data_IF_151818763241
#
_entry.id   IF_151818763241
#
_cell.length_a   1.000
_cell.length_b   1.000
_cell.length_c   1.000
_cell.angle_alpha   90.00
_cell.angle_beta   90.00
_cell.angle_gamma   90.00
#
_symmetry.space_group_name_H-M   'P 1'
#
loop_
_entity.id
_entity.type
_entity.pdbx_description
1 polymer ?
#
# COMPACT_ATOMS: atom_id res chain seq x y z
N UNK A 1 -10.44 -41.70 -21.36
CA UNK A 1 -12.10 -40.72 -21.57
C UNK A 1 -13.04 -41.48 -20.05
N UNK A 2 -12.67 -40.83 -18.97
CA UNK A 2 -13.76 -41.01 -17.53
C UNK A 2 -14.97 -39.90 -17.97
N UNK A 3 -16.26 -40.61 -17.91
CA UNK A 3 -17.36 -39.94 -17.37
C UNK A 3 -17.46 -38.68 -16.94
N UNK A 4 -17.47 -37.05 -17.49
CA UNK A 4 -17.40 -36.34 -16.49
C UNK A 4 -18.80 -36.34 -15.63
N UNK A 5 -18.57 -36.64 -14.60
CA UNK A 5 -19.91 -36.66 -13.45
C UNK A 5 -20.27 -34.95 -13.22
N UNK A 6 -21.93 -34.90 -14.10
CA UNK A 6 -22.38 -33.41 -14.33
C UNK A 6 -23.28 -34.42 -12.94
N UNK A 7 -22.49 -33.72 -12.12
CA UNK A 7 -23.53 -33.82 -10.36
C UNK A 7 -24.37 -32.56 -10.97
N UNK A 8 -25.71 -32.77 -10.83
CA UNK A 8 -26.95 -31.71 -11.23
C UNK A 8 -26.90 -30.97 -9.84
N UNK A 9 -26.77 -29.96 -9.58
CA UNK A 9 -26.59 -28.28 -8.92
C UNK A 9 -27.68 -28.28 -8.83
N UNK A 10 -28.63 -29.10 -7.56
CA UNK A 10 -29.71 -29.04 -6.90
C UNK A 10 -30.28 -28.07 -5.91
N UNK A 11 -28.92 -27.22 -5.79
CA UNK A 11 -29.52 -25.86 -4.97
C UNK A 11 -29.94 -24.80 -5.44
N UNK A 12 -30.59 -24.45 -4.71
CA UNK A 12 -31.20 -22.80 -4.80
C UNK A 12 -30.03 -21.66 -4.95
N UNK A 13 -30.06 -20.65 -6.15
CA UNK A 13 -29.50 -19.99 -6.14
C UNK A 13 -29.35 -19.26 -5.11
N UNK A 14 -27.63 -18.77 -4.44
CA UNK A 14 -27.57 -18.25 -3.51
C UNK A 14 -27.09 -16.44 -3.78
N UNK A 15 -27.73 -15.84 -3.12
CA UNK A 15 -27.25 -14.42 -3.40
C UNK A 15 -26.42 -13.76 -2.45
N UNK A 16 -25.17 -13.67 -2.63
CA UNK A 16 -24.26 -12.97 -2.25
C UNK A 16 -23.23 -11.57 -3.12
N UNK A 17 -24.01 -10.31 -2.08
CA UNK A 17 -23.37 -9.07 -2.71
C UNK A 17 -24.49 -9.10 -3.72
N UNK A 18 -25.44 -9.33 -4.27
CA UNK A 18 -26.70 -9.37 -4.93
C UNK A 18 -26.49 -10.25 -6.33
N UNK A 19 -25.69 -11.03 -6.48
CA UNK A 19 -25.20 -11.63 -7.60
C UNK A 19 -25.45 -13.55 -7.22
N UNK A 20 -26.40 -13.81 -8.32
CA UNK A 20 -26.77 -15.46 -8.11
C UNK A 20 -25.85 -16.22 -8.77
N UNK A 21 -25.37 -16.91 -7.36
CA UNK A 21 -24.28 -18.18 -7.84
C UNK A 21 -24.77 -19.21 -7.71
N UNK A 22 -24.90 -20.37 -8.73
CA UNK A 22 -25.00 -21.66 -8.65
C UNK A 22 -24.30 -22.64 -7.62
N UNK A 23 -22.95 -21.99 -7.73
CA UNK A 23 -21.73 -23.33 -6.75
C UNK A 23 -21.93 -22.29 -5.92
N UNK A 24 -21.94 -23.32 -4.75
CA UNK A 24 -21.91 -22.80 -3.36
C UNK A 24 -20.22 -22.36 -3.45
N UNK A 25 -19.35 -23.23 -3.75
CA UNK A 25 -17.65 -23.07 -3.30
C UNK A 25 -17.20 -21.95 -4.24
N UNK A 26 -18.16 -21.49 -5.27
CA UNK A 26 -17.99 -19.69 -5.90
C UNK A 26 -17.99 -18.93 -5.15
N UNK A 27 -19.48 -19.12 -4.36
CA UNK A 27 -19.81 -18.64 -4.09
C UNK A 27 -19.38 -17.72 -2.35
N UNK A 28 -18.56 -18.98 -1.91
CA UNK A 28 -17.84 -18.63 -0.69
C UNK A 28 -16.46 -18.04 -0.85
N UNK A 29 -15.96 -18.11 -2.35
CA UNK A 29 -14.76 -17.62 -2.75
C UNK A 29 -14.74 -16.50 -2.77
N UNK A 30 -15.54 -16.09 -4.14
CA UNK A 30 -16.32 -14.84 -4.06
C UNK A 30 -16.64 -13.96 -2.99
N UNK A 31 -17.19 -14.66 -2.00
CA UNK A 31 -17.32 -13.62 -0.74
C UNK A 31 -16.09 -12.82 -0.19
N UNK A 32 -15.40 -13.74 0.15
CA UNK A 32 -13.68 -13.96 0.73
C UNK A 32 -13.15 -12.68 0.28
N UNK A 33 -12.38 -12.94 -1.70
CA UNK A 33 -12.24 -11.70 -2.46
C UNK A 33 -12.63 -10.90 -2.26
N UNK A 34 -13.89 -10.55 -2.11
CA UNK A 34 -14.35 -8.84 -2.09
C UNK A 34 -14.47 -8.30 -0.83
N UNK A 35 -14.96 -9.47 0.73
CA UNK A 35 -14.58 -8.55 1.84
C UNK A 35 -12.86 -7.95 1.72
N UNK A 36 -12.13 -8.83 1.13
CA UNK A 36 -10.48 -8.68 1.11
C UNK A 36 -10.48 -7.32 0.00
N UNK A 37 -10.90 -7.30 -0.59
CA UNK A 37 -10.69 -6.06 -1.69
C UNK A 37 -11.54 -4.87 -1.02
N UNK A 38 -12.63 -4.93 -0.23
CA UNK A 38 -13.25 -3.72 0.59
C UNK A 38 -12.30 -3.55 1.83
N UNK A 39 -11.10 -4.15 2.64
CA UNK A 39 -10.25 -4.11 3.59
C UNK A 39 -9.22 -3.64 3.29
N UNK A 40 -9.00 -3.76 1.84
CA UNK A 40 -7.64 -3.48 1.38
C UNK A 40 -7.91 -1.61 0.98
N UNK A 41 -8.68 -1.41 0.49
CA UNK A 41 -8.75 -0.47 0.22
C UNK A 41 -9.20 0.87 0.71
N UNK A 42 -9.77 0.04 1.99
CA UNK A 42 -10.16 1.34 3.67
C UNK A 42 -8.52 1.33 3.77
N UNK A 43 -8.11 0.37 3.86
CA UNK A 43 -6.65 0.36 4.43
C UNK A 43 -5.84 1.26 3.70
N UNK A 44 -5.63 1.55 2.64
CA UNK A 44 -4.93 2.13 1.54
C UNK A 44 -5.49 3.98 1.55
N UNK A 45 -7.18 4.02 1.60
CA UNK A 45 -7.68 5.62 1.69
C UNK A 45 -7.41 6.24 3.00
N UNK A 46 -7.94 4.98 4.36
CA UNK A 46 -7.20 5.82 5.38
C UNK A 46 -5.74 7.08 5.40
N UNK A 47 -4.54 6.21 4.76
CA UNK A 47 -3.82 7.30 5.23
C UNK A 47 -3.58 8.38 3.57
N UNK A 48 -4.08 8.29 2.64
CA UNK A 48 -4.16 8.95 1.97
C UNK A 48 -5.29 10.24 2.13
N UNK A 49 -6.02 9.73 2.83
CA UNK A 49 -6.91 11.01 3.49
C UNK A 49 -6.44 11.75 4.22
N UNK A 50 -5.44 11.24 5.32
CA UNK A 50 -4.78 12.10 6.11
C UNK A 50 -3.89 12.77 5.30
N UNK A 51 -3.00 12.31 4.62
CA UNK A 51 -1.74 13.09 3.51
C UNK A 51 -2.49 14.11 3.12
N UNK A 52 -3.67 14.18 2.60
CA UNK A 52 -4.62 15.48 1.98
C UNK A 52 -4.81 16.29 2.72
N UNK A 53 -5.59 16.18 3.67
CA UNK A 53 -5.99 16.58 4.98
C UNK A 53 -4.81 17.36 5.81
N UNK A 54 -3.58 16.72 5.81
CA UNK A 54 -2.33 17.70 6.26
C UNK A 54 -1.68 18.67 5.40
N UNK A 55 -2.29 19.13 4.48
CA UNK A 55 -1.99 20.38 3.40
C UNK A 55 -0.65 19.99 2.71
N UNK A 56 -0.58 19.36 1.96
CA UNK A 56 1.00 18.86 0.89
C UNK A 56 0.10 18.84 -0.25
N UNK A 57 -0.11 20.09 -0.59
CA UNK A 57 -0.77 20.55 -1.81
C UNK A 57 -0.06 20.01 -3.24
N UNK A 58 1.24 20.09 -3.15
CA UNK A 58 1.74 19.62 -4.49
C UNK A 58 2.07 18.41 -4.37
N UNK A 59 1.39 17.18 -3.80
CA UNK A 59 1.19 15.64 -3.91
C UNK A 59 0.11 15.26 -4.20
N UNK A 60 -1.10 16.44 -3.92
CA UNK A 60 -2.49 15.87 -4.78
C UNK A 60 -2.57 15.03 -5.71
N UNK A 61 -1.85 15.21 -7.15
CA UNK A 61 -2.54 14.64 -7.98
C UNK A 61 -1.49 13.11 -7.74
N UNK A 62 -0.47 12.80 -7.20
CA UNK A 62 -0.21 11.35 -7.53
C UNK A 62 -1.15 10.56 -6.31
N UNK A 63 -1.34 11.19 -4.91
CA UNK A 63 -2.21 10.64 -4.30
C UNK A 63 -3.82 10.56 -4.71
N UNK A 64 -4.27 11.24 -5.73
CA UNK A 64 -5.96 11.47 -6.51
C UNK A 64 -5.41 9.94 -7.25
N UNK A 65 -4.70 9.72 -7.89
CA UNK A 65 -4.17 9.15 -9.02
C UNK A 65 -4.29 7.23 -7.94
N UNK A 66 -2.94 7.37 -6.80
CA UNK A 66 -2.94 6.63 -6.32
C UNK A 66 -4.55 6.04 -5.38
N UNK A 67 -5.09 6.73 -5.37
CA UNK A 67 -6.85 6.48 -4.57
C UNK A 67 -7.19 5.70 -5.80
N UNK A 68 -7.70 6.28 -7.18
CA UNK A 68 -8.39 5.83 -8.16
C UNK A 68 -8.16 4.54 -8.90
N UNK A 69 -6.65 4.28 -8.76
CA UNK A 69 -6.13 2.78 -9.03
C UNK A 69 -6.98 2.02 -7.65
N UNK A 70 -6.58 2.04 -6.12
CA UNK A 70 -7.02 1.72 -5.00
C UNK A 70 -8.36 1.31 -5.18
N UNK A 71 -9.22 1.77 -5.83
CA UNK A 71 -10.39 1.99 -5.94
C UNK A 71 -10.90 0.84 -7.21
N UNK A 72 -9.36 0.85 -8.18
CA UNK A 72 -10.05 -0.13 -9.40
C UNK A 72 -10.15 -1.34 -8.97
N UNK A 73 -8.98 -1.78 -8.60
CA UNK A 73 -8.79 -3.18 -7.58
C UNK A 73 -9.99 -3.66 -7.31
N UNK A 74 -10.77 -3.44 -6.40
CA UNK A 74 -12.35 -4.09 -6.06
C UNK A 74 -13.01 -4.18 -7.11
N UNK A 75 -13.47 -3.04 -8.29
CA UNK A 75 -13.71 -3.07 -9.05
C UNK A 75 -13.64 -4.29 -10.03
N UNK A 76 -12.75 -4.49 -10.42
CA UNK A 76 -12.04 -5.62 -11.28
C UNK A 76 -12.15 -7.14 -10.60
N UNK A 77 -12.31 -7.10 -9.06
CA UNK A 77 -12.79 -8.28 -8.35
C UNK A 77 -13.87 -8.63 -8.44
N UNK A 78 -15.01 -7.76 -8.14
CA UNK A 78 -16.29 -7.73 -8.57
C UNK A 78 -16.99 -8.09 -9.64
N UNK A 79 -16.49 -7.38 -10.94
CA UNK A 79 -16.93 -7.16 -12.39
C UNK A 79 -16.48 -8.39 -12.60
N UNK A 80 -15.12 -9.08 -12.77
CA UNK A 80 -14.32 -10.73 -12.97
C UNK A 80 -15.17 -11.72 -11.88
N UNK A 81 -15.47 -11.44 -11.23
CA UNK A 81 -16.54 -12.58 -10.53
C UNK A 81 -17.91 -12.48 -10.89
N UNK A 82 -18.25 -11.39 -11.04
CA UNK A 82 -20.17 -11.18 -11.79
C UNK A 82 -20.00 -11.69 -12.94
N UNK A 83 -18.88 -11.57 -14.29
CA UNK A 83 -19.27 -11.72 -15.24
C UNK A 83 -18.37 -13.27 -15.82
N UNK A 84 -18.10 -13.78 -14.77
CA UNK A 84 -17.13 -14.74 -14.78
C UNK A 84 -15.79 -14.84 -15.56
N UNK A 85 -15.35 -13.64 -15.74
CA UNK A 85 -14.31 -12.76 -16.71
C UNK A 85 -12.31 -12.92 -15.80
N UNK A 86 -12.01 -14.17 -16.53
CA UNK A 86 -10.73 -14.44 -16.13
C UNK A 86 -9.94 -13.27 -16.68
N UNK A 87 -9.64 -12.40 -17.22
CA UNK A 87 -9.06 -11.31 -17.54
C UNK A 87 -9.06 -10.16 -16.26
N UNK A 88 -10.04 -10.09 -15.72
CA UNK A 88 -10.38 -9.13 -14.49
C UNK A 88 -9.92 -9.81 -13.20
N UNK A 89 -10.60 -10.80 -13.13
CA UNK A 89 -10.26 -11.81 -12.19
C UNK A 89 -8.31 -11.88 -12.00
N UNK A 90 -7.22 -12.05 -13.52
CA UNK A 90 -6.22 -11.88 -13.34
C UNK A 90 -5.77 -10.69 -13.26
N UNK A 91 -6.60 -9.40 -13.61
CA UNK A 91 -5.97 -7.96 -13.13
C UNK A 91 -6.14 -8.07 -11.65
N UNK A 92 -7.25 -8.44 -11.29
CA UNK A 92 -7.51 -8.20 -9.52
C UNK A 92 -6.23 -8.99 -8.50
N UNK A 93 -6.05 -10.32 -9.12
CA UNK A 93 -4.62 -10.87 -8.61
C UNK A 93 -3.14 -9.85 -9.04
N UNK A 94 -2.78 -9.46 -10.37
CA UNK A 94 -2.04 -8.55 -10.69
C UNK A 94 -1.70 -7.40 -9.76
N UNK A 95 -2.99 -7.03 -9.55
CA UNK A 95 -2.82 -5.60 -8.66
C UNK A 95 -2.88 -5.69 -7.72
N UNK A 96 -3.37 -6.40 -6.73
CA UNK A 96 -2.61 -7.36 -5.59
C UNK A 96 -1.33 -7.48 -5.26
N UNK A 97 -0.91 -8.05 -6.04
CA UNK A 97 0.59 -8.60 -5.89
C UNK A 97 1.45 -7.98 -6.24
N UNK A 98 1.43 -6.53 -7.73
CA UNK A 98 2.41 -6.03 -7.39
C UNK A 98 1.61 -4.38 -6.26
N UNK A 99 0.85 -4.24 -5.91
CA UNK A 99 0.39 -3.38 -4.62
C UNK A 99 1.13 -3.48 -3.67
N UNK A 100 1.49 -5.37 -2.71
CA UNK A 100 2.38 -5.57 -1.77
C UNK A 100 3.78 -6.23 -2.39
N UNK A 101 4.29 -6.13 -3.28
CA UNK A 101 5.38 -5.29 -3.84
C UNK A 101 6.13 -4.16 -3.52
N UNK A 102 5.14 -3.37 -3.97
CA UNK A 102 5.43 -2.36 -4.01
C UNK A 102 5.10 -1.23 -2.65
N UNK A 103 4.28 -1.73 -1.84
CA UNK A 103 4.24 -1.33 -0.23
C UNK A 103 5.61 -2.37 0.49
N UNK A 104 5.89 -3.40 0.53
CA UNK A 104 7.04 -3.77 0.71
C UNK A 104 8.20 -3.05 0.56
N UNK A 105 8.55 -2.68 -0.84
CA UNK A 105 9.68 -1.64 -0.98
C UNK A 105 9.63 -0.16 -0.95
N UNK A 106 8.60 0.45 -0.75
CA UNK A 106 8.41 1.53 0.16
C UNK A 106 8.71 1.67 1.78
N UNK A 107 8.33 0.54 2.12
CA UNK A 107 8.33 0.54 3.83
C UNK A 107 9.78 0.12 4.25
N UNK A 108 10.79 -0.75 3.31
CA UNK A 108 12.37 -0.80 3.55
C UNK A 108 12.88 0.26 2.55
N UNK A 109 12.65 1.18 1.94
CA UNK A 109 13.18 2.60 1.73
C UNK A 109 13.03 3.71 3.20
N UNK A 110 11.76 3.51 3.30
CA UNK A 110 11.19 4.74 4.22
C UNK A 110 12.25 4.35 5.58
N UNK A 111 12.57 2.86 5.89
CA UNK A 111 13.54 2.27 7.19
C UNK A 111 14.64 2.72 6.79
N UNK A 112 15.29 2.80 5.56
CA UNK A 112 16.60 2.94 5.11
C UNK A 112 17.02 4.54 5.27
N UNK A 113 15.70 5.04 4.71
CA UNK A 113 16.16 6.84 4.83
C UNK A 113 15.84 6.97 6.10
N UNK A 114 14.79 6.46 7.37
CA UNK A 114 15.58 6.99 8.57
C UNK A 114 16.78 6.16 9.04
N UNK A 115 16.87 5.37 9.27
CA UNK A 115 18.14 5.22 9.47
C UNK A 115 19.37 5.99 9.68
N UNK A 116 18.96 6.24 7.93
CA UNK A 116 20.52 7.57 7.54
C UNK A 116 20.23 8.85 7.79
N UNK A 117 18.71 9.21 8.03
CA UNK A 117 18.43 10.19 8.50
C UNK A 117 18.79 10.56 10.27
N UNK A 118 18.68 9.70 11.01
CA UNK A 118 18.83 9.60 12.05
C UNK A 118 20.45 9.01 12.85
N UNK A 119 21.04 8.64 12.03
CA UNK A 119 22.71 8.79 11.97
C UNK A 119 23.15 9.55 11.54
N UNK A 120 22.91 9.95 10.71
CA UNK A 120 22.85 12.05 10.39
C UNK A 120 22.54 12.61 11.47
N UNK A 121 21.86 12.62 12.16
CA UNK A 121 21.51 13.98 13.37
C UNK A 121 22.12 13.30 14.15
N UNK A 122 22.39 12.27 14.52
CA UNK A 122 23.14 11.62 15.91
C UNK A 122 24.82 11.87 16.00
N UNK A 123 25.27 11.63 14.69
CA UNK A 123 26.72 11.57 14.79
C UNK A 123 27.40 12.66 13.95
N UNK A 124 26.47 13.64 13.50
CA UNK A 124 26.75 15.11 12.70
C UNK A 124 26.59 16.38 13.45
N UNK A 125 27.03 16.82 14.61
CA UNK A 125 26.63 18.13 15.30
C UNK A 125 27.57 19.04 14.31
N UNK A 126 26.92 19.93 13.37
CA UNK A 126 27.94 20.90 12.84
C UNK A 126 28.72 21.63 13.82
N UNK A 127 28.09 21.61 15.64
CA UNK A 127 29.25 22.66 15.88
C UNK A 127 30.55 21.92 16.96
N UNK A 128 30.44 20.65 16.65
CA UNK A 128 31.59 19.45 16.92
C UNK A 128 32.17 19.27 15.48
N UNK A 129 32.28 19.68 14.62
CA UNK A 129 32.82 19.12 13.09
C UNK A 129 34.48 18.81 13.16
N UNK A 130 34.63 17.24 13.43
CA UNK A 130 36.03 16.93 13.31
C UNK A 130 36.39 16.63 11.95
N UNK A 131 35.49 17.30 10.93
CA UNK A 131 36.36 17.42 9.07
C UNK A 131 36.23 16.26 8.27
N UNK A 132 35.86 14.54 9.11
CA UNK A 132 35.68 13.77 8.99
C UNK A 132 34.24 12.98 8.48
N UNK A 133 33.74 12.64 7.15
CA UNK A 133 32.36 11.97 7.36
C UNK A 133 30.70 12.78 7.16
N UNK A 134 31.00 13.86 8.05
CA UNK A 134 29.98 14.73 7.99
C UNK A 134 29.43 15.77 6.95
N UNK A 135 28.34 16.30 6.23
CA UNK A 135 27.94 16.86 5.92
C UNK A 135 28.72 18.46 5.77
N UNK A 136 29.37 19.03 5.03
CA UNK A 136 29.54 20.24 5.24
C UNK A 136 28.65 21.23 4.55
N UNK A 137 28.68 22.53 5.07
CA UNK A 137 27.90 23.64 5.77
C UNK A 137 27.23 23.80 4.43
N UNK A 138 27.37 24.02 3.21
CA UNK A 138 26.89 23.78 2.17
C UNK A 138 25.88 22.50 1.85
N UNK A 139 26.33 21.80 2.18
CA UNK A 139 25.46 20.07 1.45
C UNK A 139 24.30 20.39 3.27
N UNK A 140 24.41 20.83 3.99
CA UNK A 140 23.40 21.27 5.12
C UNK A 140 22.12 22.37 4.76
N UNK A 141 22.36 23.33 3.67
CA UNK A 141 21.78 23.65 2.82
C UNK A 141 20.83 23.14 2.06
N UNK A 142 21.67 22.68 1.23
CA UNK A 142 20.93 21.36 0.28
C UNK A 142 20.10 21.12 0.88
N UNK A 143 20.08 19.78 2.02
CA UNK A 143 19.48 19.18 2.34
C UNK A 143 18.05 19.74 3.29
N UNK A 144 17.81 21.05 3.34
CA UNK A 144 17.14 21.92 4.10
C UNK A 144 16.63 23.17 3.04
N UNK A 145 16.03 23.28 1.98
CA UNK A 145 15.74 23.93 0.73
C UNK A 145 14.83 24.93 1.36
N UNK A 146 13.76 24.54 2.55
CA UNK A 146 12.73 24.89 2.88
C UNK A 146 12.80 26.42 3.52
N UNK A 147 14.10 26.30 4.17
CA UNK A 147 14.38 27.31 5.12
C UNK A 147 14.88 29.20 4.13
N UNK A 148 14.53 29.86 5.06
CA UNK A 148 14.94 31.25 3.86
C UNK A 148 16.47 31.81 3.72
N UNK A 149 16.48 32.42 3.18
CA UNK A 149 18.02 32.91 2.46
C UNK A 149 18.44 33.78 4.15
N UNK A 150 19.42 33.46 5.02
CA UNK A 150 19.75 33.92 6.03
C UNK A 150 20.17 32.66 6.96
N UNK A 151 19.65 31.65 6.95
CA UNK A 151 19.72 30.11 7.93
C UNK A 151 20.80 29.18 8.31
N UNK A 152 21.54 29.27 9.13
CA UNK A 152 22.53 28.28 10.03
C UNK A 152 22.62 27.12 9.68
N UNK A 153 23.77 26.03 9.23
CA UNK A 153 23.71 24.95 9.58
C UNK A 153 23.05 24.41 11.12
N UNK A 154 23.53 25.01 11.45
CA UNK A 154 22.79 24.57 13.22
C UNK A 154 21.33 24.58 13.21
N UNK A 155 20.44 25.68 12.74
CA UNK A 155 19.37 25.50 12.16
C UNK A 155 18.67 24.54 11.67
N UNK A 156 19.35 24.44 10.52
CA UNK A 156 18.83 23.10 9.82
C UNK A 156 19.25 22.14 10.29
N UNK A 157 20.18 21.72 11.27
CA UNK A 157 20.25 20.39 12.47
C UNK A 157 19.18 20.34 12.84
N UNK A 158 18.97 21.41 13.72
CA UNK A 158 17.80 21.55 14.80
C UNK A 158 16.58 21.25 14.28
N UNK A 159 16.04 21.86 12.81
CA UNK A 159 14.58 21.54 12.06
C UNK A 159 14.85 19.98 11.76
N UNK A 160 15.98 19.17 11.56
CA UNK A 160 16.35 18.63 11.03
C UNK A 160 15.53 16.77 12.51
N UNK A 161 16.61 16.96 13.08
CA UNK A 161 16.98 17.11 14.59
C UNK A 161 14.66 16.63 15.25
N UNK A 162 14.23 17.84 14.79
CA UNK A 162 12.88 17.96 15.21
C UNK A 162 12.14 16.88 14.13
N UNK A 163 12.51 17.01 12.95
CA UNK A 163 11.92 15.79 11.64
C UNK A 163 11.98 14.29 12.24
N UNK A 164 13.36 14.07 12.78
CA UNK A 164 13.86 12.92 13.06
C UNK A 164 12.90 11.85 14.13
N UNK A 165 12.07 12.97 15.42
CA UNK A 165 11.54 12.61 15.94
C UNK A 165 10.15 12.11 15.65
N UNK A 166 10.14 13.20 14.69
CA UNK A 166 8.63 12.91 14.36
C UNK A 166 8.31 11.68 13.43
N UNK A 167 9.61 11.65 12.34
CA UNK A 167 9.48 10.44 11.70
C UNK A 167 9.41 8.47 11.95
N UNK A 168 10.33 8.84 13.56
CA UNK A 168 10.09 7.79 14.40
C UNK A 168 8.49 7.13 15.06
N UNK A 169 7.64 8.51 15.03
CA UNK A 169 6.62 7.99 15.62
C UNK A 169 5.59 7.59 14.53
N UNK A 170 5.98 7.97 13.21
CA UNK A 170 5.39 8.33 12.15
C UNK A 170 5.65 6.91 11.73
N UNK A 171 6.64 6.40 12.02
CA UNK A 171 7.24 4.77 10.92
C UNK A 171 6.14 3.65 12.37
N UNK A 172 6.46 4.07 13.27
CA UNK A 172 5.72 2.61 14.34
C UNK A 172 3.97 3.02 13.63
N UNK A 173 3.26 4.08 13.18
CA UNK A 173 2.06 4.46 12.63
C UNK A 173 1.82 3.69 11.18
N UNK A 174 3.12 3.61 10.48
CA UNK A 174 3.08 3.27 9.11
C UNK A 174 2.90 1.56 9.62
N UNK A 175 4.21 1.22 10.18
CA UNK A 175 4.26 -0.64 11.04
C UNK A 175 2.40 -0.89 10.89
N UNK A 176 2.60 -0.49 11.88
CA UNK A 176 0.69 -1.02 12.62
C UNK A 176 -0.77 -0.58 11.23
N UNK A 177 -0.29 0.05 10.30
CA UNK A 177 -1.56 0.00 9.26
C UNK A 177 -0.67 -1.02 7.97
N UNK A 178 0.46 -0.77 7.43
CA UNK A 178 1.17 -1.45 6.52
C UNK A 178 1.25 -2.45 6.32
N UNK A 179 1.61 -3.15 7.57
CA UNK A 179 1.74 -4.40 7.64
C UNK A 179 0.12 -5.86 7.33
N UNK A 180 -0.71 -5.10 8.59
CA UNK A 180 -2.05 -5.60 7.64
C UNK A 180 -2.46 -5.75 6.39
N UNK A 181 -2.01 -4.13 5.62
CA UNK A 181 -2.59 -4.07 4.14
C UNK A 181 -1.70 -5.08 3.62
N UNK A 182 -0.75 -5.27 3.60
CA UNK A 182 -0.09 -6.55 2.67
C UNK A 182 -0.11 -8.07 3.23
N UNK A 183 -0.79 -8.10 4.36
CA UNK A 183 -1.24 -9.55 4.37
C UNK A 183 -2.53 -9.68 3.86
N UNK A 184 -3.37 -8.88 4.05
CA UNK A 184 -4.38 -8.33 2.85
C UNK A 184 -4.19 -8.58 1.30
N UNK A 185 -3.40 -7.79 1.06
CA UNK A 185 -2.97 -8.02 -0.41
C UNK A 185 -2.97 -9.39 -0.62
N UNK A 186 -1.44 -9.91 -0.21
CA UNK A 186 -1.27 -11.47 -0.22
C UNK A 186 -2.36 -12.43 -0.41
N UNK A 187 -2.89 -12.46 0.50
CA UNK A 187 -4.42 -13.05 0.95
C UNK A 187 -5.57 -12.97 -0.77
N UNK A 188 -5.32 -11.61 -0.85
CA UNK A 188 -6.21 -11.62 -2.28
C UNK A 188 -5.53 -11.47 -3.39
N UNK A 189 -4.43 -11.85 -3.12
CA UNK A 189 -3.86 -12.49 -4.55
C UNK A 189 -3.49 -14.30 -4.61
N UNK A 190 -3.94 -14.96 -3.02
CA UNK A 190 -3.57 -16.27 -3.06
C UNK A 190 -6.02 -16.73 -3.70
N UNK A 191 -6.37 -15.52 -2.94
CA UNK A 191 -7.81 -16.36 -3.01
C UNK A 191 -8.03 -15.83 -4.25
N UNK A 192 -7.44 -15.01 -5.26
CA UNK A 192 -8.31 -14.50 -6.41
C UNK A 192 -7.83 -15.30 -7.37
N UNK A 193 -6.41 -16.02 -7.41
CA UNK A 193 -5.82 -17.15 -7.71
C UNK A 193 -6.50 -18.54 -8.17
N UNK A 194 -6.97 -18.89 -6.59
CA UNK A 194 -8.23 -19.69 -6.15
C UNK A 194 -9.13 -19.15 -7.53
N UNK A 195 -9.18 -18.36 -7.47
CA UNK A 195 -11.22 -18.11 -8.33
C UNK A 195 -10.30 -17.83 -10.23
N UNK A 196 -9.61 -17.85 -10.45
CA UNK A 196 -9.24 -17.42 -11.81
C UNK A 196 -9.20 -18.91 -12.08
N UNK A 197 -8.40 -19.74 -11.13
CA UNK A 197 -8.20 -21.49 -11.45
C UNK A 197 -9.77 -22.04 -11.54
N UNK A 198 -10.68 -21.74 -10.67
CA UNK A 198 -11.92 -22.38 -10.71
C UNK A 198 -13.15 -22.06 -11.93
N UNK A 199 -12.45 -20.89 -12.42
CA UNK A 199 -13.82 -19.90 -13.57
C UNK A 199 -12.51 -20.36 -14.97
N UNK A 200 -11.58 -21.50 -15.01
CA UNK A 200 -10.96 -21.83 -15.85
C UNK A 200 -11.66 -23.40 -16.29
N UNK A 201 -12.23 -23.93 -15.37
CA UNK A 201 -13.04 -25.21 -15.47
C UNK A 201 -14.59 -25.27 -16.05
#
# INVERSE_FOLDING_TARGET
>A
MEPSHAQALTGAPQLIFGLPIQNERLAKLTRKVLIVALVSAVLVLIPGFIGLASGGGAQAPSLVSGMALALLVPICGYLGAKKSDQNLTCCFCGCNLLGSCLTIFSFVTAFAASGALSYIVQSCDPSNDDGTGCPTADQWLTMCPDLAEGYTAEDCYADLQGKAGNMQSTLHWMVLLQVPSVLVQCLGFCWGHQLYSELKQ
#
